data_IF_192662315531
#
_entry.id   IF_192662315531
#
_cell.length_a   1.000
_cell.length_b   1.000
_cell.length_c   1.000
_cell.angle_alpha   90.00
_cell.angle_beta   90.00
_cell.angle_gamma   90.00
#
_symmetry.space_group_name_H-M   'P 1'
#
loop_
_entity.id
_entity.type
_entity.pdbx_description
1 polymer ?
#
# COMPACT_ATOMS: atom_id res chain seq x y z
N UNK A 1 -6.91 16.68 -3.30
CA UNK A 1 -7.80 14.87 -3.43
C UNK A 1 -7.63 14.38 -2.26
N UNK A 2 -8.79 13.88 -2.08
CA UNK A 2 -9.38 13.47 -0.81
C UNK A 2 -8.55 11.92 -0.99
N UNK A 3 -7.59 11.31 -0.27
CA UNK A 3 -7.63 9.92 -0.34
C UNK A 3 -8.72 9.36 -0.05
N UNK A 4 -9.73 9.05 -0.77
CA UNK A 4 -10.87 7.97 -0.16
C UNK A 4 -10.35 6.69 -0.65
N UNK A 5 -9.58 5.81 0.52
CA UNK A 5 -9.30 4.44 0.40
C UNK A 5 -10.59 3.63 0.61
N UNK A 6 -11.07 3.53 -0.81
CA UNK A 6 -12.03 2.00 -0.84
C UNK A 6 -11.61 0.78 -0.54
N UNK A 7 -11.81 0.26 0.54
CA UNK A 7 -11.88 -1.45 0.56
C UNK A 7 -12.84 -2.00 0.27
N UNK A 8 -12.62 -2.88 -1.13
CA UNK A 8 -13.58 -3.57 -1.79
C UNK A 8 -13.37 -4.89 -0.49
N UNK A 9 -14.53 -4.88 0.32
CA UNK A 9 -14.63 -6.13 0.53
C UNK A 9 -15.83 -7.32 0.25
N UNK A 10 -14.69 -7.67 -0.61
CA UNK A 10 -15.37 -9.02 -1.39
C UNK A 10 -16.81 -10.00 -1.51
N UNK A 11 -17.51 -9.49 0.05
CA UNK A 11 -18.30 -10.13 0.57
C UNK A 11 -19.93 -9.49 0.34
N UNK A 12 -19.92 -8.16 0.04
CA UNK A 12 -21.24 -7.91 0.21
C UNK A 12 -21.31 -6.88 -0.55
N UNK A 13 -20.71 -6.85 -1.77
CA UNK A 13 -21.20 -5.34 -2.90
C UNK A 13 -22.12 -4.50 -2.73
N UNK A 14 -21.10 -3.36 -1.36
CA UNK A 14 -21.39 -2.28 -1.05
C UNK A 14 -20.02 -1.85 -1.02
N UNK A 15 -19.80 -0.57 -1.86
CA UNK A 15 -18.87 0.47 -1.48
C UNK A 15 -18.89 1.27 -0.43
N UNK A 16 -17.98 1.13 0.69
CA UNK A 16 -18.07 1.37 2.05
C UNK A 16 -16.62 2.09 1.83
N UNK A 17 -16.82 3.47 1.54
CA UNK A 17 -16.08 4.79 1.67
C UNK A 17 -15.91 5.04 2.64
N UNK A 18 -14.42 5.11 3.06
CA UNK A 18 -13.91 5.83 4.42
C UNK A 18 -13.69 7.29 3.95
N UNK A 19 -14.23 8.09 4.81
CA UNK A 19 -14.40 9.50 4.99
C UNK A 19 -13.36 9.74 5.79
N UNK A 20 -11.55 10.37 5.51
CA UNK A 20 -10.72 10.93 6.48
C UNK A 20 -10.95 12.12 7.16
N UNK A 21 -11.90 11.71 8.01
CA UNK A 21 -11.69 12.72 9.07
C UNK A 21 -10.44 13.69 9.86
N UNK A 22 -10.30 14.88 9.22
CA UNK A 22 -9.09 15.45 9.59
C UNK A 22 -8.99 16.30 10.90
N UNK A 23 -10.15 16.86 11.74
CA UNK A 23 -10.13 16.93 13.12
C UNK A 23 -11.70 16.33 13.96
N UNK A 24 -11.10 16.45 15.12
CA UNK A 24 -12.67 15.78 15.93
C UNK A 24 -12.60 17.46 17.00
N UNK A 25 -14.08 17.52 17.09
CA UNK A 25 -14.68 18.78 18.32
C UNK A 25 -15.62 18.36 19.21
N UNK A 26 -15.33 18.39 20.01
CA UNK A 26 -16.09 17.91 21.55
C UNK A 26 -17.09 18.96 21.90
N UNK A 27 -18.09 19.29 22.32
CA UNK A 27 -18.58 20.26 22.75
C UNK A 27 -20.10 20.13 23.70
N UNK A 28 -20.08 20.72 24.92
CA UNK A 28 -21.58 20.27 25.53
C UNK A 28 -22.70 21.39 24.87
N UNK A 29 -24.06 20.77 25.15
CA UNK A 29 -25.65 21.85 24.30
C UNK A 29 -25.01 23.09 25.08
N UNK A 30 -25.51 24.25 24.08
CA UNK A 30 -26.05 25.01 24.66
C UNK A 30 -25.08 26.33 24.30
N UNK A 31 -23.83 25.28 24.15
CA UNK A 31 -22.76 26.48 23.79
C UNK A 31 -22.31 26.81 22.98
N UNK A 32 -21.55 27.49 21.96
CA UNK A 32 -20.66 28.13 20.66
C UNK A 32 -19.51 27.51 20.58
N UNK A 33 -19.61 26.66 19.61
CA UNK A 33 -18.20 26.17 19.29
C UNK A 33 -17.43 26.76 18.08
N UNK A 34 -16.37 26.75 17.48
CA UNK A 34 -15.44 27.24 16.57
C UNK A 34 -14.80 25.82 15.84
N UNK A 35 -15.20 25.65 14.76
CA UNK A 35 -14.81 24.64 13.92
C UNK A 35 -13.28 25.59 12.98
N UNK A 36 -12.28 24.81 12.50
CA UNK A 36 -11.52 25.62 12.07
C UNK A 36 -10.69 24.59 10.61
N UNK A 37 -9.89 24.87 9.67
CA UNK A 37 -9.62 24.35 8.53
C UNK A 37 -8.66 25.08 7.98
N UNK A 38 -7.43 24.44 7.54
CA UNK A 38 -6.44 25.20 6.82
C UNK A 38 -6.85 25.26 5.28
N UNK A 39 -6.34 26.14 4.82
CA UNK A 39 -6.94 27.12 2.96
C UNK A 39 -5.37 27.32 2.54
N UNK A 40 -5.27 27.40 1.28
CA UNK A 40 -4.53 28.45 0.65
C UNK A 40 -4.26 29.70 1.14
N UNK A 41 -2.86 30.05 1.25
CA UNK A 41 -2.57 31.69 1.19
C UNK A 41 -2.90 32.43 0.30
N UNK A 42 -3.17 32.24 -0.79
CA UNK A 42 -3.58 32.73 -1.87
C UNK A 42 -5.41 33.12 -1.68
N UNK A 43 -5.41 34.47 -2.24
CA UNK A 43 -7.10 34.64 -2.11
C UNK A 43 -7.97 33.67 -3.17
N UNK A 44 -8.71 33.33 -2.72
CA UNK A 44 -9.62 32.10 -3.34
C UNK A 44 -11.46 32.26 -2.69
N UNK A 45 -11.97 31.42 -3.33
CA UNK A 45 -13.37 31.08 -2.99
C UNK A 45 -13.03 30.07 -1.77
N UNK A 46 -13.78 30.02 -0.93
CA UNK A 46 -13.90 29.16 0.35
C UNK A 46 -15.10 28.85 0.93
N UNK A 47 -15.15 27.56 1.48
CA UNK A 47 -16.79 27.41 1.75
C UNK A 47 -16.77 26.37 2.91
N UNK A 48 -17.74 26.78 3.74
CA UNK A 48 -18.43 25.82 5.02
C UNK A 48 -19.68 25.18 4.21
N UNK A 49 -19.65 23.65 4.64
CA UNK A 49 -20.74 23.19 4.46
C UNK A 49 -21.01 21.48 5.33
N UNK A 50 -22.01 20.68 5.38
CA UNK A 50 -22.74 19.98 6.27
C UNK A 50 -23.21 18.71 5.47
N UNK A 51 -22.50 17.76 5.88
CA UNK A 51 -22.59 16.35 5.53
C UNK A 51 -24.06 15.88 6.05
N UNK A 52 -25.31 16.00 5.75
CA UNK A 52 -26.71 15.42 6.27
C UNK A 52 -26.86 14.50 5.67
N UNK A 53 -27.33 13.61 6.44
CA UNK A 53 -27.87 12.17 6.00
C UNK A 53 -26.80 11.15 5.87
N UNK A 54 -25.19 11.47 5.66
CA UNK A 54 -24.51 11.08 5.22
C UNK A 54 -24.46 10.49 3.26
N UNK A 55 -25.45 11.56 2.83
CA UNK A 55 -25.29 11.91 1.11
C UNK A 55 -25.60 12.74 0.83
N UNK A 56 -25.65 14.51 1.56
CA UNK A 56 -25.90 15.29 0.79
C UNK A 56 -25.36 16.11 1.62
N UNK A 57 -24.16 17.29 0.73
CA UNK A 57 -23.25 17.84 0.83
C UNK A 57 -24.01 19.45 0.97
N UNK A 58 -24.64 19.86 2.15
CA UNK A 58 -25.34 21.23 2.03
C UNK A 58 -24.95 22.54 2.38
N UNK A 59 -24.91 23.14 1.51
CA UNK A 59 -23.96 24.74 1.69
C UNK A 59 -24.47 24.92 2.66
N UNK A 60 -23.48 25.96 3.86
CA UNK A 60 -23.98 26.74 5.35
C UNK A 60 -23.46 28.41 4.75
N UNK A 61 -22.38 28.48 4.00
CA UNK A 61 -21.21 29.37 3.77
C UNK A 61 -20.04 29.64 2.73
N UNK A 62 -20.16 30.85 2.52
CA UNK A 62 -18.73 31.03 1.36
C UNK A 62 -18.37 32.25 1.54
N UNK A 63 -17.04 32.40 1.32
CA UNK A 63 -16.23 33.34 1.52
C UNK A 63 -15.01 33.62 0.20
N UNK A 64 -14.79 35.07 -0.07
CA UNK A 64 -13.63 35.33 -1.15
C UNK A 64 -12.74 35.82 -0.71
N UNK A 65 -11.40 35.07 -0.91
CA UNK A 65 -10.40 35.61 -0.01
C UNK A 65 -10.82 36.24 1.58
N UNK A 66 -9.62 35.99 2.04
CA UNK A 66 -9.60 36.55 3.99
C UNK A 66 -10.15 37.41 4.55
N UNK A 67 -9.84 38.70 3.44
CA UNK A 67 -10.66 40.12 3.59
C UNK A 67 -12.24 40.02 3.22
N UNK A 68 -12.36 38.79 2.68
CA UNK A 68 -13.94 39.04 2.04
C UNK A 68 -15.09 39.04 3.12
N UNK A 69 -16.30 39.14 2.92
CA UNK A 69 -17.53 39.12 3.57
C UNK A 69 -18.00 37.57 3.29
N UNK A 70 -18.50 37.18 4.47
CA UNK A 70 -18.92 35.68 4.46
C UNK A 70 -20.42 35.91 3.70
N UNK A 71 -20.93 35.00 2.71
CA UNK A 71 -22.03 34.79 2.16
C UNK A 71 -22.86 33.71 2.63
N UNK A 72 -24.11 33.82 2.71
CA UNK A 72 -24.93 32.19 3.77
C UNK A 72 -25.95 32.06 2.59
N UNK A 73 -25.90 30.21 2.01
CA UNK A 73 -26.81 29.63 1.67
C UNK A 73 -27.97 29.94 1.77
N UNK A 74 -29.11 29.70 1.14
CA UNK A 74 -30.52 30.00 1.29
C UNK A 74 -30.95 28.84 1.91
N UNK A 75 -31.64 29.61 2.79
CA UNK A 75 -32.63 28.45 4.45
C UNK A 75 -31.33 28.16 5.10
N UNK A 76 -30.36 28.72 5.26
CA UNK A 76 -29.22 28.84 6.75
C UNK A 76 -29.40 30.02 7.48
N UNK A 77 -30.12 29.64 8.55
CA UNK A 77 -30.05 30.73 9.51
C UNK A 77 -28.60 31.18 9.72
N UNK A 78 -28.67 32.66 9.52
CA UNK A 78 -27.45 33.17 9.73
C UNK A 78 -27.20 34.13 10.98
N UNK A 79 -28.36 34.08 11.92
CA UNK A 79 -27.98 33.90 13.14
C UNK A 79 -27.33 32.66 14.30
N UNK A 80 -27.55 31.55 13.47
CA UNK A 80 -26.80 30.69 13.86
C UNK A 80 -25.46 30.31 13.67
N UNK A 81 -24.90 30.64 12.78
CA UNK A 81 -23.73 30.60 11.99
C UNK A 81 -23.07 32.04 11.97
N UNK A 82 -21.33 31.58 12.41
CA UNK A 82 -20.18 32.99 11.92
C UNK A 82 -19.44 32.63 11.40
N UNK A 83 -19.05 32.60 9.92
CA UNK A 83 -17.80 32.43 9.53
C UNK A 83 -16.68 33.86 9.60
N UNK A 84 -15.72 33.02 9.57
CA UNK A 84 -14.41 34.21 9.46
C UNK A 84 -13.28 33.44 8.86
N UNK A 85 -12.52 34.22 8.62
CA UNK A 85 -10.98 33.81 7.79
C UNK A 85 -9.89 34.41 8.60
N UNK A 86 -8.78 33.90 8.19
CA UNK A 86 -7.58 34.03 8.52
C UNK A 86 -6.56 34.21 7.26
N UNK A 87 -5.01 34.54 6.87
CA UNK A 87 -4.58 34.57 6.06
C UNK A 87 -4.39 33.03 5.35
N UNK A 88 -4.44 32.41 6.55
CA UNK A 88 -4.47 30.42 5.89
C UNK A 88 -5.36 29.49 6.56
N UNK A 89 -6.49 29.94 7.40
CA UNK A 89 -7.62 29.36 8.03
C UNK A 89 -9.01 30.25 7.87
N UNK A 90 -9.76 29.13 7.88
CA UNK A 90 -11.23 29.69 7.55
C UNK A 90 -12.23 28.90 8.54
N UNK A 91 -13.07 29.94 9.66
CA UNK A 91 -13.14 29.05 10.75
C UNK A 91 -14.97 29.51 10.43
N UNK A 92 -15.69 28.34 11.25
CA UNK A 92 -16.95 28.62 11.23
C UNK A 92 -17.63 28.46 13.05
N UNK A 93 -18.28 29.90 13.36
CA UNK A 93 -18.57 29.56 14.73
C UNK A 93 -19.77 29.01 14.61
N UNK A 94 -20.58 28.06 15.32
CA UNK A 94 -21.24 27.80 15.60
C UNK A 94 -22.27 27.90 16.84
N UNK A 95 -23.39 28.92 17.03
CA UNK A 95 -23.40 29.36 18.19
C UNK A 95 -25.13 28.42 18.82
N UNK A 96 -24.87 28.38 19.87
CA UNK A 96 -26.01 27.49 20.65
C UNK A 96 -26.42 26.29 20.34
N UNK A 97 -25.50 25.50 20.10
CA UNK A 97 -25.57 24.27 19.73
C UNK A 97 -26.49 23.13 20.58
N UNK A 98 -26.62 22.42 19.92
CA UNK A 98 -27.74 21.93 20.09
C UNK A 98 -27.23 20.16 19.75
N UNK A 99 -27.91 19.03 20.10
CA UNK A 99 -27.73 17.46 19.69
C UNK A 99 -27.40 17.01 18.10
N UNK A 100 -28.40 18.45 17.55
CA UNK A 100 -28.96 18.07 16.26
C UNK A 100 -27.80 19.10 15.24
N UNK A 101 -26.91 19.91 16.03
CA UNK A 101 -25.86 19.94 15.14
C UNK A 101 -24.70 18.94 15.28
N UNK A 102 -24.81 17.68 16.01
CA UNK A 102 -23.25 16.79 15.60
C UNK A 102 -23.31 16.28 15.00
N UNK A 103 -21.98 15.97 13.93
CA UNK A 103 -21.82 15.26 12.40
C UNK A 103 -21.00 15.96 11.86
N UNK A 104 -20.75 15.88 10.34
CA UNK A 104 -19.46 16.10 9.60
C UNK A 104 -19.29 17.34 8.65
N UNK A 105 -18.68 18.19 8.89
CA UNK A 105 -18.95 19.45 8.56
C UNK A 105 -17.25 19.46 7.61
N UNK A 106 -18.09 19.88 6.11
CA UNK A 106 -16.72 20.25 5.28
C UNK A 106 -15.67 21.86 5.21
N UNK A 107 -15.23 21.69 4.85
CA UNK A 107 -14.94 22.95 4.43
C UNK A 107 -13.59 22.71 3.40
N UNK A 108 -13.67 24.00 2.60
CA UNK A 108 -13.12 23.75 0.89
C UNK A 108 -12.17 25.00 0.76
N UNK A 109 -11.37 25.05 0.03
CA UNK A 109 -11.35 25.75 -1.29
C UNK A 109 -10.68 25.34 -2.59
N UNK A 110 -11.05 26.71 -3.64
CA UNK A 110 -10.64 26.11 -4.79
C UNK A 110 -9.19 26.63 -4.94
N UNK A 111 -8.47 25.63 -5.63
CA UNK A 111 -6.63 25.87 -6.19
C UNK A 111 -6.64 25.27 -7.11
N UNK A 112 -6.08 26.12 -8.57
CA UNK A 112 -5.34 25.33 -9.64
C UNK A 112 -6.81 24.42 -10.70
N UNK A 113 -8.20 25.42 -10.18
CA UNK A 113 -8.91 24.01 -10.96
C UNK A 113 -9.82 22.77 -10.09
N UNK A 114 -8.88 22.70 -9.18
CA UNK A 114 -9.88 21.74 -7.94
C UNK A 114 -9.69 22.06 -6.73
N UNK A 115 -10.95 21.39 -6.05
CA UNK A 115 -11.56 21.83 -4.75
C UNK A 115 -10.91 20.46 -4.06
N UNK A 116 -10.20 21.34 -2.98
CA UNK A 116 -9.60 20.98 -1.99
C UNK A 116 -10.19 20.97 -0.41
N UNK A 117 -10.72 19.72 0.14
CA UNK A 117 -11.57 19.21 1.02
C UNK A 117 -11.44 19.01 2.49
N UNK A 118 -11.35 19.35 3.51
CA UNK A 118 -10.94 19.06 5.20
C UNK A 118 -12.46 18.78 5.17
N UNK A 119 -12.44 17.48 6.07
CA UNK A 119 -13.22 17.19 7.38
C UNK A 119 -13.27 17.61 8.41
N UNK A 120 -14.64 18.31 9.30
CA UNK A 120 -14.29 18.12 10.90
C UNK A 120 -15.61 17.28 11.31
N UNK A 121 -15.29 16.25 12.46
CA UNK A 121 -16.58 15.92 12.89
C UNK A 121 -16.77 16.89 14.75
N UNK A 122 -18.02 17.08 14.20
CA UNK A 122 -18.70 17.76 15.60
C UNK A 122 -18.98 16.83 16.60
N UNK A 123 -18.98 16.68 17.46
CA UNK A 123 -19.48 15.85 18.79
C UNK A 123 -20.14 16.64 19.97
N UNK A 124 -21.16 16.05 20.08
CA UNK A 124 -22.09 16.69 21.18
C UNK A 124 -22.18 15.86 22.01
N UNK A 125 -22.00 16.73 23.23
CA UNK A 125 -22.70 15.48 24.28
C UNK A 125 -23.83 15.12 24.75
N UNK A 126 -24.10 14.18 25.20
CA UNK A 126 -25.29 13.55 24.72
C UNK A 126 -26.26 13.07 22.95
N UNK A 127 -25.35 13.33 22.54
CA UNK A 127 -25.22 12.56 21.56
C UNK A 127 -25.33 10.69 21.43
N UNK A 128 -26.28 10.10 21.24
CA UNK A 128 -25.66 8.57 21.73
C UNK A 128 -25.91 8.21 20.85
N UNK A 129 -25.66 8.42 19.62
CA UNK A 129 -25.47 8.19 18.27
C UNK A 129 -23.88 7.46 18.07
N UNK A 130 -23.92 6.29 17.98
CA UNK A 130 -22.19 6.18 18.13
C UNK A 130 -21.97 6.40 16.82
N UNK A 131 -20.94 7.53 16.53
CA UNK A 131 -20.30 7.74 15.18
C UNK A 131 -19.69 6.48 15.58
N UNK A 132 -20.15 5.61 14.41
CA UNK A 132 -18.97 4.48 13.76
C UNK A 132 -17.89 4.98 13.36
N UNK A 133 -16.91 5.38 13.98
CA UNK A 133 -15.36 5.08 14.30
C UNK A 133 -15.16 3.92 13.90
N UNK A 134 -15.36 3.49 12.67
CA UNK A 134 -14.55 2.27 12.27
C UNK A 134 -12.99 2.92 12.53
N UNK A 135 -12.38 3.35 13.23
CA UNK A 135 -11.18 3.32 13.87
C UNK A 135 -11.12 2.71 14.86
N UNK A 136 -10.81 1.53 15.27
CA UNK A 136 -10.60 0.73 16.02
C UNK A 136 -11.77 0.26 16.48
N UNK A 137 -12.34 -0.94 16.75
CA UNK A 137 -12.74 -2.20 17.84
C UNK A 137 -12.71 -3.59 16.80
N UNK A 138 -11.34 -3.98 16.29
CA UNK A 138 -11.31 -5.27 16.68
C UNK A 138 -10.43 -5.61 17.95
N UNK A 139 -11.23 -5.91 19.14
CA UNK A 139 -10.64 -6.21 19.86
C UNK A 139 -11.96 -6.95 20.83
N UNK A 140 -12.79 -7.55 19.99
CA UNK A 140 -13.41 -8.78 20.35
C UNK A 140 -12.21 -9.83 21.31
N UNK A 141 -12.30 -10.39 22.51
CA UNK A 141 -11.90 -11.44 22.85
C UNK A 141 -12.56 -12.49 23.01
N UNK A 142 -11.37 -13.67 22.51
CA UNK A 142 -12.06 -15.37 22.72
C UNK A 142 -12.93 -15.72 21.66
N UNK A 143 -12.85 -16.04 20.76
CA UNK A 143 -13.76 -16.40 19.54
C UNK A 143 -12.56 -17.23 18.11
N UNK A 144 -11.48 -16.61 18.32
CA UNK A 144 -10.95 -16.54 16.86
C UNK A 144 -9.84 -17.28 17.05
N UNK A 145 -9.38 -18.67 17.48
CA UNK A 145 -8.40 -19.58 17.18
C UNK A 145 -8.33 -20.16 16.35
N UNK A 146 -9.68 -20.57 15.60
CA UNK A 146 -9.79 -21.93 14.91
C UNK A 146 -9.66 -21.45 13.68
N UNK A 147 -9.63 -20.34 12.67
CA UNK A 147 -9.48 -19.93 11.38
C UNK A 147 -7.97 -19.34 11.09
N UNK A 148 -7.60 -18.74 11.85
CA UNK A 148 -6.03 -18.63 11.31
C UNK A 148 -4.90 -19.55 11.54
N UNK A 149 -5.17 -21.14 12.26
CA UNK A 149 -4.83 -22.29 12.14
C UNK A 149 -4.75 -22.71 11.08
N UNK A 150 -5.69 -22.73 10.47
CA UNK A 150 -6.29 -23.69 9.53
C UNK A 150 -5.31 -23.16 8.22
N UNK A 151 -5.63 -21.80 7.92
CA UNK A 151 -5.24 -20.96 6.66
C UNK A 151 -3.06 -21.04 6.75
N UNK A 152 -2.57 -20.40 7.78
CA UNK A 152 -1.38 -20.80 8.01
C UNK A 152 -0.40 -22.63 8.15
N UNK A 153 -1.74 -23.55 7.93
CA UNK A 153 -1.30 -25.01 8.23
C UNK A 153 -1.24 -25.69 6.69
N UNK A 154 -2.64 -24.69 5.94
CA UNK A 154 -2.60 -25.47 4.51
C UNK A 154 -1.27 -25.07 3.61
N UNK A 155 -0.70 -23.65 3.91
CA UNK A 155 0.31 -22.78 3.44
C UNK A 155 1.32 -23.32 3.84
N UNK A 156 1.71 -23.63 4.68
CA UNK A 156 2.93 -24.45 5.70
C UNK A 156 3.29 -25.93 4.76
N UNK A 157 1.92 -26.76 4.80
CA UNK A 157 1.95 -27.79 3.79
C UNK A 157 2.53 -27.56 2.64
N UNK A 158 1.71 -26.50 1.86
CA UNK A 158 2.23 -26.61 0.27
C UNK A 158 3.42 -26.45 0.05
N UNK A 159 4.13 -25.54 0.96
CA UNK A 159 5.35 -24.87 1.43
C UNK A 159 6.76 -25.91 0.84
N UNK A 160 6.16 -26.87 2.28
CA UNK A 160 6.89 -27.83 2.33
C UNK A 160 7.24 -29.00 1.44
N UNK A 161 5.83 -29.24 0.61
CA UNK A 161 5.50 -29.83 -0.67
C UNK A 161 6.52 -29.55 -1.81
N UNK A 162 6.50 -28.23 -2.36
CA UNK A 162 7.41 -27.12 -3.04
C UNK A 162 8.59 -27.89 -2.41
N UNK A 163 9.68 -27.69 -1.56
CA UNK A 163 10.82 -27.60 -0.94
C UNK A 163 11.30 -28.82 -1.51
N UNK A 164 10.42 -30.03 -0.73
CA UNK A 164 10.45 -31.55 -1.36
C UNK A 164 11.05 -31.67 -2.69
N UNK A 165 9.48 -30.98 -3.88
CA UNK A 165 9.82 -31.28 -5.15
C UNK A 165 10.97 -31.09 -5.83
N UNK A 166 11.71 -29.61 -5.30
CA UNK A 166 12.75 -28.50 -5.43
C UNK A 166 14.19 -29.91 -5.04
N UNK A 167 13.88 -30.06 -3.68
CA UNK A 167 15.15 -30.45 -3.66
C UNK A 167 15.33 -32.44 -4.14
N UNK A 168 14.41 -33.01 -4.24
CA UNK A 168 14.51 -33.81 -5.41
C UNK A 168 14.33 -33.73 -6.85
N UNK A 169 13.83 -32.76 -7.78
CA UNK A 169 14.43 -32.14 -8.50
C UNK A 169 16.38 -31.57 -8.81
N UNK A 170 16.63 -30.96 -7.79
CA UNK A 170 18.18 -30.72 -7.55
C UNK A 170 18.74 -31.85 -7.75
N UNK A 171 18.16 -32.86 -6.56
CA UNK A 171 19.20 -33.91 -6.48
C UNK A 171 19.02 -34.88 -7.76
N UNK A 172 18.02 -34.98 -8.84
CA UNK A 172 18.38 -35.33 -9.71
C UNK A 172 19.22 -34.66 -10.69
N UNK A 173 19.11 -33.53 -10.47
CA UNK A 173 20.01 -32.81 -11.68
C UNK A 173 21.39 -32.56 -11.12
N UNK A 174 21.87 -32.70 -10.06
CA UNK A 174 22.83 -33.36 -9.50
C UNK A 174 23.51 -34.68 -9.37
N UNK A 175 22.36 -35.93 -9.71
CA UNK A 175 22.91 -36.89 -9.95
C UNK A 175 23.16 -37.21 -11.42
N UNK A 176 22.75 -36.08 -12.37
CA UNK A 176 22.97 -36.36 -13.57
C UNK A 176 24.47 -35.62 -14.16
N UNK A 177 24.50 -34.68 -12.87
CA UNK A 177 25.80 -34.12 -12.95
C UNK A 177 27.02 -34.73 -12.51
N UNK A 178 27.16 -35.38 -11.49
CA UNK A 178 27.51 -36.14 -10.39
C UNK A 178 27.98 -37.91 -11.42
N UNK A 179 27.47 -37.78 -12.14
CA UNK A 179 27.64 -39.28 -12.96
C UNK A 179 29.51 -38.29 -13.75
N UNK A 180 29.53 -37.50 -13.54
CA UNK A 180 31.25 -36.54 -14.49
C UNK A 180 31.96 -36.27 -13.89
N UNK A 181 31.88 -36.79 -12.46
CA UNK A 181 33.03 -35.99 -11.49
C UNK A 181 33.41 -36.93 -10.14
N UNK A 182 33.94 -38.29 -10.59
CA UNK A 182 34.78 -39.03 -9.80
C UNK A 182 36.28 -39.43 -10.17
N UNK A 183 37.21 -38.31 -9.57
CA UNK A 183 38.30 -38.33 -9.55
C UNK A 183 39.19 -37.59 -8.66
N UNK A 184 39.67 -37.83 -7.48
CA UNK A 184 40.95 -37.18 -6.98
C UNK A 184 41.12 -36.03 -6.44
N UNK A 185 41.00 -35.93 -5.21
CA UNK A 185 41.68 -35.34 -4.01
C UNK A 185 41.76 -36.16 -2.85
N UNK A 186 43.09 -36.73 -2.93
CA UNK A 186 43.43 -37.54 -1.63
C UNK A 186 43.86 -36.86 -0.39
N UNK A 187 43.24 -37.20 0.84
CA UNK A 187 44.15 -35.88 1.71
C UNK A 187 44.96 -36.50 2.25
N UNK A 188 45.91 -35.77 3.04
CA UNK A 188 47.17 -35.91 3.84
C UNK A 188 48.20 -36.97 4.36
N UNK A 189 49.39 -37.13 3.81
CA UNK A 189 50.41 -37.85 4.00
C UNK A 189 50.60 -38.29 5.43
N UNK A 190 51.27 -39.69 4.99
CA UNK A 190 52.04 -39.80 5.96
C UNK A 190 52.52 -40.82 5.51
N UNK A 191 54.51 -40.77 5.57
CA UNK A 191 55.29 -41.47 6.03
C UNK A 191 55.53 -42.41 4.77
N UNK A 192 56.78 -42.10 3.82
CA UNK A 192 57.79 -42.72 3.65
C UNK A 192 58.02 -44.75 3.98
N UNK A 193 58.29 -45.30 2.81
CA UNK A 193 59.33 -46.34 2.26
C UNK A 193 59.58 -46.06 1.21
N UNK A 194 60.68 -46.67 0.73
CA UNK A 194 61.43 -46.77 -0.10
C UNK A 194 61.13 -48.75 -0.31
N UNK A 195 60.81 -48.94 -0.97
CA UNK A 195 61.55 -50.25 -1.88
C UNK A 195 61.37 -50.85 -3.39
N UNK A 196 62.47 -51.59 -3.82
CA UNK A 196 63.05 -51.33 -5.34
C UNK A 196 62.50 -52.34 -5.93
N UNK A 197 62.53 -51.99 -7.36
CA UNK A 197 62.67 -52.76 -8.01
C UNK A 197 61.54 -53.29 -9.09
N UNK A 198 60.95 -53.71 -10.26
CA UNK A 198 61.58 -54.56 -11.67
C UNK A 198 61.66 -53.83 -12.66
N UNK A 199 62.32 -53.69 -13.59
CA UNK A 199 62.29 -53.12 -14.97
C UNK A 199 61.75 -54.81 -15.61
N UNK A 200 61.21 -54.67 -16.86
CA UNK A 200 61.49 -55.24 -17.84
C UNK A 200 61.01 -54.77 -19.63
N UNK A 201 62.02 -55.31 -19.98
CA UNK A 201 62.68 -54.54 -21.13
C UNK A 201 61.53 -55.11 -22.54
N UNK A 202 61.50 -54.13 -23.58
CA UNK A 202 61.30 -54.66 -25.31
C UNK A 202 60.16 -55.03 -26.01
N UNK A 203 60.08 -53.88 -26.99
CA UNK A 203 59.67 -54.28 -28.49
C UNK A 203 58.57 -54.33 -28.68
N UNK A 204 58.34 -53.18 -29.53
CA UNK A 204 58.11 -53.13 -30.93
C UNK A 204 56.77 -53.59 -31.59
N UNK A 205 56.44 -52.72 -32.70
CA UNK A 205 55.49 -53.13 -33.83
C UNK A 205 54.70 -51.78 -34.05
N UNK A 206 55.15 -50.74 -35.03
CA UNK A 206 55.11 -50.48 -36.52
C UNK A 206 53.42 -49.69 -36.92
N UNK A 207 53.74 -48.86 -37.89
CA UNK A 207 53.01 -48.88 -39.21
C UNK A 207 51.69 -47.75 -38.65
N UNK A 208 51.40 -46.71 -39.62
CA UNK A 208 52.36 -45.81 -39.99
C UNK A 208 51.45 -44.50 -40.58
N UNK A 209 51.44 -43.03 -40.41
CA UNK A 209 51.63 -42.42 -41.59
C UNK A 209 50.25 -41.96 -42.28
N UNK A 210 49.85 -41.13 -42.81
CA UNK A 210 50.46 -39.58 -42.92
C UNK A 210 49.30 -38.44 -43.13
N UNK A 211 49.04 -37.18 -42.88
CA UNK A 211 48.40 -35.71 -43.21
C UNK A 211 48.82 -35.50 -44.86
N UNK A 212 48.26 -34.65 -45.97
CA UNK A 212 48.14 -33.67 -45.68
C UNK A 212 47.16 -32.85 -46.49
N UNK A 213 46.09 -31.37 -46.08
CA UNK A 213 46.33 -30.04 -46.06
C UNK A 213 45.43 -29.84 -47.27
N UNK A 214 45.04 -28.37 -47.02
CA UNK A 214 44.68 -27.60 -47.92
C UNK A 214 43.49 -26.75 -48.50
N UNK A 215 42.99 -25.61 -47.60
CA UNK A 215 41.91 -24.52 -48.24
C UNK A 215 43.06 -23.75 -49.46
N UNK A 216 42.76 -22.61 -49.98
CA UNK A 216 41.80 -21.88 -50.22
C UNK A 216 40.68 -21.47 -51.17
N UNK A 217 39.99 -20.20 -50.93
CA UNK A 217 39.47 -19.79 -51.56
C UNK A 217 38.96 -19.10 -53.32
N UNK A 218 38.40 -18.91 -54.07
CA UNK A 218 38.04 -17.43 -54.82
C UNK A 218 36.50 -17.01 -54.94
N UNK A 219 36.20 -16.02 -54.58
CA UNK A 219 34.95 -14.89 -54.82
C UNK A 219 34.22 -14.77 -56.16
N UNK A 220 33.11 -14.21 -56.15
CA UNK A 220 32.02 -13.44 -56.98
C UNK A 220 31.40 -13.92 -58.64
N UNK A 221 30.23 -13.00 -58.28
CA UNK A 221 29.23 -13.01 -59.73
C UNK A 221 28.19 -13.98 -59.98
N UNK A 222 27.05 -13.57 -60.51
CA UNK A 222 26.27 -12.59 -60.33
C UNK A 222 24.85 -13.10 -60.24
N UNK A 223 23.84 -11.93 -59.96
CA UNK A 223 22.68 -11.46 -60.69
C UNK A 223 22.52 -11.95 -62.41
N UNK A 224 20.80 -12.53 -61.79
CA UNK A 224 19.66 -12.10 -63.38
C UNK A 224 18.78 -12.38 -62.81
#
# INVERSE_FOLDING_TARGET
MLLQTCIIIHKRSELQCWISVSGTVDVQPGHSVTLQCSISTKQTHTFWSRLVNRTEVNCISSMYGSEGKASFCDGIQSSKYEMRSDISTIFLTIKHVDVSDSGLYLCGFYQNGHTILQVVDLRIQGDNEPFDDDTTFQKEPDVLPHLMGLTLGVIAVFLLLIIIVLTVKYRKLQKAHSGEQDSHVQNLGSDELNYAALSFQQKAKKNRRTVPEREPNVVYAATR
#
